data_IF_079629528340
#
_entry.id   IF_079629528340
#
_cell.length_a   1.000
_cell.length_b   1.000
_cell.length_c   1.000
_cell.angle_alpha   90.00
_cell.angle_beta   90.00
_cell.angle_gamma   90.00
#
_symmetry.space_group_name_H-M   'P 1'
#
loop_
_entity.id
_entity.type
_entity.pdbx_description
1 polymer ?
#
# COMPACT_ATOMS: atom_id res chain seq x y z
N UNK A 1 3.03 -4.46 10.29
CA UNK A 1 2.57 -2.95 10.85
C UNK A 1 1.74 -2.58 10.40
N UNK A 2 0.34 -1.04 10.56
CA UNK A 2 -0.56 -1.12 10.42
C UNK A 2 -0.23 0.31 9.03
N UNK A 3 -0.50 0.43 8.10
CA UNK A 3 0.36 1.65 7.26
C UNK A 3 -0.62 2.31 6.82
N UNK A 4 -1.91 1.90 7.28
CA UNK A 4 -3.32 3.09 6.68
C UNK A 4 -4.32 2.83 7.88
N UNK A 5 -4.19 3.46 8.80
CA UNK A 5 -5.24 3.70 10.24
C UNK A 5 -6.50 3.79 9.34
N UNK A 6 -6.88 4.87 8.41
CA UNK A 6 -8.28 5.09 7.80
C UNK A 6 -9.17 4.18 7.25
N UNK A 7 -8.32 3.10 6.47
CA UNK A 7 -8.14 2.31 5.69
C UNK A 7 -7.89 1.03 6.57
N UNK A 8 -7.29 0.89 8.09
CA UNK A 8 -7.04 -0.36 8.38
C UNK A 8 -6.14 -1.32 7.36
N UNK A 9 -5.52 -0.68 6.70
CA UNK A 9 -4.62 -1.57 5.69
C UNK A 9 -3.27 -2.06 6.19
N UNK A 10 -3.14 -3.14 6.86
CA UNK A 10 -1.47 -3.36 7.07
C UNK A 10 -0.35 -3.72 5.88
N UNK A 11 0.96 -3.70 6.57
CA UNK A 11 1.80 -3.80 5.66
C UNK A 11 1.90 -4.92 4.87
N UNK A 12 1.59 -6.45 5.60
CA UNK A 12 0.91 -7.13 4.88
C UNK A 12 0.33 -7.20 3.91
N UNK A 13 -0.64 -6.31 3.97
CA UNK A 13 -1.85 -6.31 2.96
C UNK A 13 -1.07 -5.24 1.38
N UNK A 14 -0.63 -4.63 1.82
CA UNK A 14 0.39 -3.67 1.32
C UNK A 14 1.00 -4.40 0.12
N UNK A 15 2.03 -5.33 0.70
CA UNK A 15 2.97 -5.89 0.41
C UNK A 15 1.88 -7.18 -0.61
N UNK A 16 0.82 -7.43 -0.26
CA UNK A 16 0.56 -9.03 -0.95
C UNK A 16 -0.23 -7.83 -2.31
N UNK A 17 -0.69 -6.96 -2.24
CA UNK A 17 -1.35 -6.25 -3.61
C UNK A 17 -0.11 -5.46 -4.00
N UNK A 18 1.23 -5.31 -3.63
CA UNK A 18 1.87 -4.76 -4.70
C UNK A 18 2.55 -6.96 -5.51
N UNK A 19 3.07 -7.59 -4.63
CA UNK A 19 2.85 -8.99 -5.47
C UNK A 19 2.24 -9.32 -6.57
N UNK A 20 1.03 -9.04 -6.83
CA UNK A 20 -0.35 -9.13 -7.30
C UNK A 20 0.01 -7.44 -8.58
N UNK A 21 1.12 -7.05 -8.10
CA UNK A 21 1.53 -5.96 -9.80
C UNK A 21 0.97 -4.17 -9.20
N UNK A 22 0.94 -4.10 -7.97
CA UNK A 22 0.59 -2.90 -8.04
C UNK A 22 2.01 -2.02 -7.71
N UNK A 23 1.55 -0.75 -8.10
CA UNK A 23 2.97 -0.04 -8.26
C UNK A 23 2.70 1.11 -7.75
N UNK A 24 1.73 1.62 -6.88
CA UNK A 24 1.35 2.91 -6.45
C UNK A 24 0.36 2.61 -5.06
N UNK A 25 0.35 3.63 -4.06
CA UNK A 25 -0.60 3.79 -3.16
C UNK A 25 -1.69 3.14 -3.61
N UNK A 26 -1.97 4.31 -4.64
CA UNK A 26 -3.90 4.42 -5.24
C UNK A 26 -3.82 2.85 -6.23
N UNK A 27 -2.93 2.18 -6.31
CA UNK A 27 -3.04 0.85 -6.92
C UNK A 27 -3.16 -0.15 -6.02
N UNK A 28 -2.68 -0.04 -5.01
CA UNK A 28 -2.77 -1.21 -3.91
C UNK A 28 -3.74 -0.51 -3.23
N UNK A 29 -4.50 0.18 -2.79
CA UNK A 29 -5.87 0.79 -2.06
C UNK A 29 -6.86 0.31 -3.09
N UNK A 30 -7.32 0.36 -3.83
CA UNK A 30 -7.55 -0.06 -5.31
C UNK A 30 -8.16 -1.34 -5.02
N UNK A 31 -7.27 -2.27 -4.96
CA UNK A 31 -7.79 -3.62 -5.02
C UNK A 31 -8.22 -3.93 -3.54
N UNK A 32 -8.29 -3.55 -2.58
CA UNK A 32 -9.18 -3.25 -1.43
C UNK A 32 -10.24 -2.60 -1.56
N UNK A 33 -10.57 -2.06 -2.80
CA UNK A 33 -12.04 -1.20 -3.35
C UNK A 33 -11.93 -0.05 -2.19
N UNK A 34 -10.93 0.19 -1.51
CA UNK A 34 -10.51 1.70 -1.18
C UNK A 34 -9.68 2.99 -1.74
N UNK A 35 -10.06 4.28 -1.60
CA UNK A 35 -9.28 5.22 -2.02
C UNK A 35 -8.56 6.10 -0.51
N UNK A 36 -7.17 6.20 -1.09
CA UNK A 36 -6.97 7.24 0.50
C UNK A 36 -7.95 8.05 0.78
N UNK A 37 -7.80 8.41 2.25
CA UNK A 37 -8.61 9.08 2.86
C UNK A 37 -7.82 10.62 3.39
N UNK A 38 -6.98 10.31 4.40
CA UNK A 38 -6.17 11.68 4.84
C UNK A 38 -4.72 11.75 3.61
N UNK A 39 -4.66 10.80 3.48
CA UNK A 39 -3.28 10.67 2.16
C UNK A 39 -1.75 10.62 3.31
N UNK A 40 -2.01 10.46 4.50
CA UNK A 40 -0.81 10.70 5.21
C UNK A 40 0.33 9.41 5.01
N UNK A 41 -0.45 8.55 4.92
CA UNK A 41 0.00 6.98 5.13
C UNK A 41 0.85 7.10 3.22
N UNK A 42 0.45 7.93 2.55
CA UNK A 42 1.21 7.59 1.06
C UNK A 42 2.65 7.55 1.22
N UNK A 43 3.87 8.86 1.40
CA UNK A 43 4.56 8.69 2.30
C UNK A 43 5.27 7.16 2.06
N UNK A 44 5.10 6.94 3.48
CA UNK A 44 5.15 5.79 3.77
C UNK A 44 5.05 4.42 2.96
N UNK A 45 3.74 4.11 2.86
CA UNK A 45 3.19 3.24 1.72
C UNK A 45 4.30 3.40 0.34
N UNK A 46 4.62 4.51 -0.47
CA UNK A 46 5.84 4.56 -1.47
C UNK A 46 6.79 3.67 -1.02
N UNK A 47 7.36 4.16 -0.07
CA UNK A 47 8.83 3.12 0.96
C UNK A 47 8.36 1.88 0.76
N UNK A 48 7.35 1.00 1.12
CA UNK A 48 7.39 -0.19 0.92
C UNK A 48 7.05 -0.69 -0.36
N UNK A 49 6.08 0.27 -1.08
CA UNK A 49 6.13 -0.27 -2.58
C UNK A 49 7.70 -0.56 -2.97
N UNK A 50 8.45 0.65 -3.25
CA UNK A 50 9.68 0.30 -3.43
C UNK A 50 10.71 -0.66 -3.00
N UNK A 51 10.73 -0.56 -2.23
CA UNK A 51 11.46 -2.01 -1.05
C UNK A 51 10.74 -3.36 -1.55
N UNK A 52 9.61 -3.75 -1.69
CA UNK A 52 8.90 -4.66 -2.14
C UNK A 52 9.60 -5.37 -3.27
N UNK A 53 9.13 -3.93 -4.14
CA UNK A 53 9.41 -4.31 -6.02
C UNK A 53 10.54 -4.07 -6.12
N UNK A 54 11.80 -3.67 -5.67
CA UNK A 54 13.28 -4.00 -5.42
C UNK A 54 13.65 -5.61 -5.23
N UNK A 55 13.10 -5.77 -4.17
CA UNK A 55 12.87 -7.68 -3.50
C UNK A 55 12.10 -8.62 -4.35
N UNK A 56 11.52 -8.62 -5.21
CA UNK A 56 10.86 -9.13 -6.18
C UNK A 56 11.60 -9.70 -8.05
#
# INVERSE_FOLDING_TARGET
>A
MVVCVCNAIREKDLKEAVRDGADTPCSAYARFGRRPKCGQCVPFARTIIAAERASA
#
